data_IF_406821756543
#
_entry.id   IF_406821756543
#
_cell.length_a   1.000
_cell.length_b   1.000
_cell.length_c   1.000
_cell.angle_alpha   90.00
_cell.angle_beta   90.00
_cell.angle_gamma   90.00
#
_symmetry.space_group_name_H-M   'P 1'
#
loop_
_entity.id
_entity.type
_entity.pdbx_description
1 polymer ?
#
# COMPACT_ATOMS: atom_id res chain seq x y z
N UNK A 1 2.39 45.22 35.61
CA UNK A 1 3.08 45.79 34.93
C UNK A 1 4.49 45.84 34.51
N UNK A 2 5.53 46.01 33.32
CA UNK A 2 7.06 45.97 33.36
C UNK A 2 7.34 44.11 32.98
N UNK A 3 7.85 43.97 32.34
CA UNK A 3 8.61 44.14 30.87
C UNK A 3 9.19 43.28 30.20
N UNK A 4 9.03 42.87 28.65
CA UNK A 4 9.52 41.93 27.84
C UNK A 4 11.25 42.04 28.11
N UNK A 5 11.65 40.58 27.58
CA UNK A 5 12.62 40.40 26.29
C UNK A 5 12.11 38.70 25.64
N UNK A 6 12.35 39.30 24.62
CA UNK A 6 12.29 37.74 23.64
C UNK A 6 13.87 37.82 23.41
N UNK A 7 14.80 36.68 22.75
CA UNK A 7 15.67 36.52 22.34
C UNK A 7 15.56 35.54 21.15
N UNK A 8 15.41 35.30 20.25
CA UNK A 8 15.72 34.32 19.05
C UNK A 8 17.45 34.57 18.20
N UNK A 9 17.73 34.12 18.44
CA UNK A 9 19.90 34.14 17.72
C UNK A 9 18.94 33.53 16.30
N UNK A 10 18.67 33.81 15.28
CA UNK A 10 19.05 33.30 13.78
C UNK A 10 20.09 32.76 13.44
N UNK A 11 20.57 31.93 13.08
CA UNK A 11 21.58 31.32 11.86
C UNK A 11 21.15 30.65 10.71
N UNK A 12 21.35 31.71 9.60
CA UNK A 12 21.62 31.20 8.22
C UNK A 12 23.09 30.33 7.97
N UNK A 13 22.65 29.71 7.55
CA UNK A 13 24.18 28.87 6.67
C UNK A 13 23.89 28.96 5.52
N UNK A 14 24.21 28.89 4.45
CA UNK A 14 23.86 29.46 2.98
C UNK A 14 25.23 28.86 2.57
N UNK A 15 25.35 28.07 1.26
CA UNK A 15 26.14 27.83 0.42
C UNK A 15 27.28 26.77 1.07
N UNK A 16 27.56 25.60 -0.02
CA UNK A 16 28.65 25.51 -0.80
C UNK A 16 28.44 24.85 -2.45
N UNK A 17 28.47 25.06 -3.55
CA UNK A 17 28.38 24.64 -4.55
C UNK A 17 29.97 23.20 -4.72
N UNK A 18 29.76 22.21 -5.31
CA UNK A 18 30.45 21.33 -5.58
C UNK A 18 30.76 20.64 -7.06
N UNK A 19 30.92 20.82 -7.77
CA UNK A 19 30.76 20.45 -9.21
C UNK A 19 32.76 19.53 -9.31
N UNK A 20 32.16 18.32 -9.88
CA UNK A 20 33.43 17.38 -10.16
C UNK A 20 32.75 16.54 -10.88
N UNK A 21 33.08 17.13 -12.36
CA UNK A 21 33.21 15.55 -13.36
C UNK A 21 34.53 15.02 -13.07
N UNK A 22 34.42 13.52 -13.29
CA UNK A 22 35.58 12.85 -13.77
C UNK A 22 35.19 11.99 -14.79
N UNK A 23 35.24 12.37 -16.23
CA UNK A 23 35.30 11.39 -17.36
C UNK A 23 36.84 11.17 -17.70
N UNK A 24 36.90 9.78 -17.18
CA UNK A 24 38.23 8.67 -17.03
C UNK A 24 38.13 7.02 -17.72
N UNK A 25 37.43 6.65 -18.65
CA UNK A 25 37.03 5.25 -19.10
C UNK A 25 38.45 4.47 -19.94
N UNK A 26 38.86 3.37 -19.21
CA UNK A 26 40.05 2.99 -19.68
C UNK A 26 39.73 1.12 -19.22
N UNK A 27 39.42 0.45 -19.69
CA UNK A 27 39.81 -1.19 -19.91
C UNK A 27 40.08 -1.91 -19.13
N UNK A 28 39.34 -3.21 -19.58
CA UNK A 28 39.25 -4.61 -18.85
C UNK A 28 39.01 -5.03 -17.76
N UNK A 29 37.64 -5.68 -17.07
CA UNK A 29 37.75 -7.27 -17.56
C UNK A 29 38.25 -7.96 -16.44
N UNK A 30 37.62 -8.86 -15.49
CA UNK A 30 35.99 -9.29 -15.70
C UNK A 30 35.86 -9.73 -14.46
N UNK A 31 34.40 -10.01 -13.64
CA UNK A 31 33.27 -9.79 -14.24
C UNK A 31 32.37 -8.77 -13.32
N UNK A 32 30.86 -8.38 -13.77
CA UNK A 32 30.27 -7.66 -13.31
C UNK A 32 29.11 -9.11 -12.70
N UNK A 33 28.97 -9.02 -11.57
CA UNK A 33 27.77 -9.49 -10.60
C UNK A 33 26.52 -9.10 -11.23
N UNK A 34 25.69 -10.38 -11.73
CA UNK A 34 24.37 -9.36 -11.76
C UNK A 34 23.30 -8.99 -10.86
N UNK A 35 23.74 -7.77 -10.52
CA UNK A 35 22.69 -7.19 -9.73
C UNK A 35 22.37 -6.02 -10.28
N UNK A 36 21.42 -6.92 -11.72
CA UNK A 36 20.76 -5.60 -12.47
C UNK A 36 19.12 -6.07 -13.38
N UNK A 37 18.67 -6.35 -12.30
CA UNK A 37 17.04 -6.58 -12.63
C UNK A 37 16.63 -5.39 -12.67
N UNK A 38 16.78 -4.14 -13.45
CA UNK A 38 16.47 -2.68 -14.06
C UNK A 38 15.91 -2.69 -15.20
N UNK A 39 14.65 -2.71 -14.96
CA UNK A 39 13.42 -2.24 -16.18
C UNK A 39 12.35 -3.80 -16.73
N UNK A 40 12.46 -4.13 -15.97
CA UNK A 40 11.27 -5.03 -15.96
C UNK A 40 10.22 -4.38 -15.87
N UNK A 41 9.00 -4.02 -16.42
CA UNK A 41 7.66 -3.76 -16.79
C UNK A 41 6.98 -3.51 -15.58
N UNK A 42 6.67 -3.35 -14.14
CA UNK A 42 5.61 -3.94 -13.35
C UNK A 42 4.05 -4.51 -14.07
N UNK A 43 4.11 -5.42 -13.78
CA UNK A 43 3.14 -6.28 -14.21
C UNK A 43 1.93 -6.62 -12.96
N UNK A 44 0.38 -6.34 -13.43
CA UNK A 44 -0.49 -6.74 -12.55
C UNK A 44 -0.34 -8.27 -11.40
N UNK A 45 -0.14 -7.95 -10.45
CA UNK A 45 -0.24 -9.65 -9.53
C UNK A 45 -1.44 -10.43 -9.49
N UNK A 46 -1.58 -11.74 -9.58
CA UNK A 46 -2.46 -12.50 -9.54
C UNK A 46 -2.85 -12.34 -7.98
N UNK A 47 -4.43 -12.16 -7.76
CA UNK A 47 -5.07 -12.10 -6.81
C UNK A 47 -5.54 -13.57 -5.92
N UNK A 48 -5.04 -13.64 -4.78
CA UNK A 48 -5.44 -15.56 -4.24
C UNK A 48 -6.86 -15.54 -4.19
N UNK A 49 -7.60 -16.66 -4.41
CA UNK A 49 -8.54 -17.10 -3.33
C UNK A 49 -8.11 -17.16 -1.84
N UNK A 50 -8.93 -16.28 -1.02
CA UNK A 50 -8.43 -16.57 0.74
C UNK A 50 -9.18 -17.90 1.24
N UNK A 51 -10.24 -18.44 0.49
CA UNK A 51 -10.49 -19.86 1.05
C UNK A 51 -9.85 -21.12 1.03
N UNK A 52 -8.56 -21.01 -0.34
CA UNK A 52 -7.72 -21.56 -0.56
C UNK A 52 -6.09 -21.42 0.06
N UNK A 53 -6.42 -20.12 0.20
CA UNK A 53 -5.08 -19.66 1.05
C UNK A 53 -4.15 -20.80 2.04
N UNK A 54 -3.31 -20.92 1.79
CA UNK A 54 -2.37 -21.89 2.92
C UNK A 54 -1.65 -21.06 3.84
N UNK A 55 -2.10 -20.24 4.63
CA UNK A 55 -1.24 -19.37 5.86
C UNK A 55 -1.69 -18.04 5.32
N UNK A 56 -0.56 -17.29 6.03
CA UNK A 56 -0.44 -15.33 5.76
C UNK A 56 -0.49 -15.18 4.46
N UNK A 57 -1.06 -14.11 4.40
CA UNK A 57 -1.86 -13.27 3.23
C UNK A 57 -1.80 -12.04 3.62
N UNK A 58 -1.83 -10.87 2.59
CA UNK A 58 -2.24 -9.75 2.74
C UNK A 58 -2.98 -8.93 1.65
N UNK A 59 -3.96 -8.54 2.12
CA UNK A 59 -5.17 -7.56 1.76
C UNK A 59 -4.98 -6.11 1.24
N UNK A 60 -4.72 -5.60 0.23
CA UNK A 60 -4.65 -4.54 -0.15
C UNK A 60 -6.00 -3.68 -0.15
N UNK A 61 -6.94 -3.38 1.07
CA UNK A 61 -7.78 -2.20 0.78
C UNK A 61 -8.02 -1.13 0.05
N UNK A 62 -8.49 -1.15 -0.46
CA UNK A 62 -9.42 0.23 -1.46
C UNK A 62 -10.52 0.86 -1.15
N UNK A 63 -11.63 0.37 -0.36
CA UNK A 63 -12.80 0.98 0.09
C UNK A 63 -13.07 0.48 1.28
N UNK A 64 -13.46 1.03 2.71
CA UNK A 64 -13.84 1.07 3.47
C UNK A 64 -15.23 1.55 3.72
N UNK A 65 -16.20 1.24 4.19
CA UNK A 65 -17.15 1.89 4.92
C UNK A 65 -18.13 1.08 6.17
N UNK A 66 -18.80 1.81 6.97
CA UNK A 66 -19.54 1.37 7.71
C UNK A 66 -20.45 0.46 7.14
N UNK A 67 -20.62 -0.62 7.94
CA UNK A 67 -22.28 -1.70 7.55
C UNK A 67 -23.47 -0.74 7.39
N UNK A 68 -24.25 -0.95 6.81
CA UNK A 68 -25.71 0.02 6.78
C UNK A 68 -26.19 -0.43 5.48
N UNK A 69 -27.29 0.66 5.78
CA UNK A 69 -28.38 0.60 4.24
C UNK A 69 -27.96 0.92 3.24
N UNK A 70 -26.83 1.97 3.01
CA UNK A 70 -25.64 2.51 2.00
C UNK A 70 -24.64 2.06 1.70
N UNK A 71 -23.98 0.95 2.60
CA UNK A 71 -22.70 0.48 2.50
C UNK A 71 -22.26 -0.18 1.01
N UNK A 72 -23.40 -0.22 0.20
CA UNK A 72 -23.01 -1.05 -1.22
C UNK A 72 -22.98 0.02 -1.93
N UNK A 73 -23.51 0.98 -1.72
CA UNK A 73 -23.83 2.22 -2.66
C UNK A 73 -22.48 3.48 -2.39
N UNK A 74 -21.66 2.89 -1.01
CA UNK A 74 -20.46 3.74 -0.42
C UNK A 74 -19.61 3.00 -1.30
N UNK A 75 -19.60 1.70 -1.15
CA UNK A 75 -18.57 0.38 -1.94
C UNK A 75 -18.19 0.40 -3.30
N UNK A 76 -19.02 0.72 -4.05
CA UNK A 76 -18.99 0.45 -5.57
C UNK A 76 -18.21 0.94 -6.04
N UNK A 77 -17.92 2.09 -6.31
CA UNK A 77 -16.92 2.58 -6.62
C UNK A 77 -15.60 2.35 -6.55
N UNK A 78 -15.43 1.50 -5.23
CA UNK A 78 -13.68 0.63 -5.22
C UNK A 78 -14.16 -0.55 -6.15
N UNK A 79 -15.20 -1.35 -6.11
CA UNK A 79 -15.40 -2.20 -6.82
C UNK A 79 -15.22 -1.88 -8.19
N UNK A 80 -16.32 -0.95 -8.98
CA UNK A 80 -15.93 -0.74 -10.65
C UNK A 80 -14.64 -0.14 -10.67
N UNK A 81 -14.04 0.00 -9.70
CA UNK A 81 -12.49 0.76 -10.02
C UNK A 81 -11.37 -0.24 -10.12
N UNK A 82 -12.02 -1.16 -9.55
CA UNK A 82 -11.19 -2.41 -9.61
C UNK A 82 -11.24 -3.53 -10.45
N UNK A 83 -12.51 -3.56 -11.10
CA UNK A 83 -13.52 -4.56 -12.46
C UNK A 83 -12.69 -3.63 -13.55
N UNK A 84 -11.81 -2.22 -13.45
CA UNK A 84 -11.53 -1.82 -14.84
C UNK A 84 -10.11 -2.46 -15.17
N UNK A 85 -9.26 -2.48 -13.75
CA UNK A 85 -7.65 -2.97 -13.90
C UNK A 85 -7.40 -4.51 -13.67
N UNK A 86 -8.97 -5.21 -13.64
CA UNK A 86 -9.11 -7.39 -14.02
C UNK A 86 -9.07 -7.64 -12.36
N UNK A 87 -9.37 -7.17 -11.40
CA UNK A 87 -9.84 -7.75 -10.33
C UNK A 87 -11.56 -7.84 -10.12
N UNK A 88 -12.07 -8.95 -10.72
CA UNK A 88 -13.54 -9.11 -9.64
C UNK A 88 -13.53 -9.18 -8.26
N UNK A 89 -14.23 -8.03 -7.43
CA UNK A 89 -13.99 -8.73 -6.20
C UNK A 89 -15.34 -7.89 -5.50
N UNK A 90 -15.70 -8.79 -4.34
CA UNK A 90 -16.88 -7.61 -3.53
C UNK A 90 -16.59 -7.46 -2.73
N UNK A 91 -17.34 -6.25 -1.38
CA UNK A 91 -17.35 -6.35 0.01
C UNK A 91 -17.28 -7.23 0.63
N UNK A 92 -16.93 -7.13 1.89
CA UNK A 92 -16.13 -8.47 2.35
C UNK A 92 -16.06 -8.07 3.88
N UNK A 93 -15.84 -8.89 4.92
CA UNK A 93 -16.20 -8.63 6.41
C UNK A 93 -14.50 -8.59 6.82
N UNK A 94 -13.88 -7.77 6.85
CA UNK A 94 -12.35 -7.68 7.54
C UNK A 94 -12.16 -8.60 8.63
N UNK A 95 -13.19 -9.41 9.65
CA UNK A 95 -13.33 -10.14 10.80
C UNK A 95 -12.94 -11.48 10.04
N UNK A 96 -12.90 -11.39 8.91
CA UNK A 96 -12.36 -13.26 8.34
C UNK A 96 -10.87 -12.61 7.96
N UNK A 97 -10.30 -11.35 7.68
CA UNK A 97 -8.48 -12.06 8.40
C UNK A 97 -8.35 -11.29 9.43
N UNK A 98 -7.32 -12.39 9.96
CA UNK A 98 -6.87 -11.58 11.56
C UNK A 98 -6.16 -10.28 11.67
N UNK A 99 -6.88 -9.74 12.73
CA UNK A 99 -6.27 -8.61 12.46
C UNK A 99 -6.43 -6.96 11.44
N UNK A 100 -7.26 -7.43 10.64
CA UNK A 100 -7.66 -6.58 9.46
C UNK A 100 -8.26 -5.74 10.21
N UNK A 101 -10.09 -6.05 10.86
CA UNK A 101 -10.61 -5.21 11.40
C UNK A 101 -10.40 -4.61 12.47
N UNK A 102 -9.45 -5.17 13.18
CA UNK A 102 -8.83 -4.17 14.48
C UNK A 102 -7.76 -3.13 13.99
N UNK A 103 -7.69 -3.30 13.37
CA UNK A 103 -6.75 -2.27 12.31
C UNK A 103 -7.50 -1.20 11.64
N UNK A 104 -8.82 -1.40 10.33
CA UNK A 104 -9.42 -0.71 9.84
C UNK A 104 -10.69 0.10 11.26
N UNK A 105 -11.27 -0.58 12.00
CA UNK A 105 -11.65 0.33 13.35
C UNK A 105 -11.17 1.48 13.79
N UNK A 106 -9.83 1.26 13.97
CA UNK A 106 -8.46 2.10 14.25
C UNK A 106 -7.97 3.55 13.48
N UNK A 107 -8.18 2.65 11.95
CA UNK A 107 -8.32 4.08 11.01
C UNK A 107 -9.17 4.69 10.52
N UNK A 108 -10.50 4.32 10.36
CA UNK A 108 -11.54 4.74 10.10
C UNK A 108 -12.68 5.12 11.35
N UNK A 109 -12.13 5.07 12.51
CA UNK A 109 -12.98 5.23 13.76
C UNK A 109 -14.83 4.38 13.35
N UNK A 110 -14.84 3.86 12.46
CA UNK A 110 -15.87 2.84 12.29
C UNK A 110 -16.20 1.68 12.97
N UNK A 111 -17.61 1.25 13.03
CA UNK A 111 -17.65 0.19 14.32
C UNK A 111 -18.04 -1.04 13.36
N UNK A 112 -18.56 -1.62 12.57
CA UNK A 112 -18.31 -2.74 11.50
C UNK A 112 -18.28 -2.55 10.06
N UNK A 113 -16.97 -2.58 10.56
CA UNK A 113 -16.06 -1.78 9.07
C UNK A 113 -16.71 -3.11 7.83
N UNK A 114 -17.33 -2.72 6.58
CA UNK A 114 -16.92 -3.88 5.49
C UNK A 114 -16.07 -2.80 4.19
N UNK A 115 -15.18 -3.65 3.64
CA UNK A 115 -14.19 -3.45 3.11
C UNK A 115 -14.04 -4.46 1.22
N UNK A 116 -13.49 -3.78 0.51
CA UNK A 116 -13.25 -3.98 -1.02
C UNK A 116 -11.56 -3.89 -0.65
N UNK A 117 -11.30 -5.46 -0.90
CA UNK A 117 -9.87 -5.76 -0.67
C UNK A 117 -9.45 -6.73 -1.45
N UNK A 118 -8.45 -6.40 -2.45
CA UNK A 118 -7.65 -7.68 -2.74
C UNK A 118 -6.34 -8.24 -2.11
N UNK A 119 -6.89 -9.84 -2.02
CA UNK A 119 -6.01 -10.28 -1.10
C UNK A 119 -4.69 -11.04 -2.03
N UNK A 120 -3.85 -11.08 -1.55
CA UNK A 120 -2.17 -11.54 -2.33
C UNK A 120 -1.25 -12.39 -1.38
N UNK A 121 -0.79 -13.21 -2.25
CA UNK A 121 0.14 -14.14 -1.69
C UNK A 121 1.36 -13.92 -0.90
N UNK A 122 1.50 -12.71 -0.97
CA UNK A 122 2.63 -12.41 -0.72
C UNK A 122 2.71 -10.28 -0.61
N UNK A 123 4.21 -9.81 0.63
CA UNK A 123 3.84 -8.21 0.51
C UNK A 123 4.59 -7.64 -0.58
N UNK A 124 5.24 -8.48 -1.38
CA UNK A 124 5.91 -8.21 -2.78
C UNK A 124 4.68 -7.81 -3.83
N UNK A 125 4.06 -9.22 -3.81
CA UNK A 125 2.49 -8.85 -4.74
C UNK A 125 1.74 -7.62 -4.52
N UNK A 126 1.39 -7.74 -2.92
CA UNK A 126 0.82 -6.64 -2.31
C UNK A 126 1.21 -5.26 -2.48
N UNK A 127 2.64 -4.66 -2.54
CA UNK A 127 3.48 -3.69 -3.23
C UNK A 127 3.28 -3.51 -4.36
N UNK A 128 3.53 -4.28 -5.76
CA UNK A 128 3.45 -3.84 -6.97
C UNK A 128 1.87 -3.57 -7.14
N UNK A 129 0.98 -4.27 -6.52
CA UNK A 129 -0.22 -3.66 -7.06
C UNK A 129 -0.34 -2.10 -6.19
N UNK A 130 0.06 -2.00 -4.83
CA UNK A 130 -0.28 -0.30 -5.00
C UNK A 130 0.86 0.66 -5.11
N UNK A 131 1.71 0.06 -6.19
CA UNK A 131 2.35 1.03 -6.97
C UNK A 131 1.99 0.99 -8.84
N UNK A 132 1.12 -0.21 -9.12
CA UNK A 132 0.35 0.12 -10.26
C UNK A 132 -0.77 0.42 -10.09
N UNK A 133 -2.10 0.58 -9.38
CA UNK A 133 -2.63 1.18 -8.96
C UNK A 133 -3.26 2.33 -8.38
N UNK A 134 -3.90 3.14 -9.55
CA UNK A 134 -3.84 4.85 -10.18
C UNK A 134 -5.19 5.46 -8.88
N UNK A 135 -5.49 4.43 -8.15
CA UNK A 135 -6.65 4.20 -6.95
C UNK A 135 -6.29 4.59 -5.62
N UNK A 136 -7.44 5.03 -4.85
CA UNK A 136 -7.26 5.27 -3.55
C UNK A 136 -7.06 3.50 -2.84
N UNK A 137 -5.95 3.68 -2.44
CA UNK A 137 -5.43 2.46 -1.26
C UNK A 137 -5.68 3.17 0.00
N UNK A 138 -6.40 2.69 0.70
CA UNK A 138 -6.87 2.32 2.53
C UNK A 138 -5.61 2.20 3.04
N UNK A 139 -5.11 0.79 3.03
CA UNK A 139 -4.09 0.26 3.64
C UNK A 139 -3.88 -1.31 3.20
N UNK A 140 -2.76 -2.12 3.52
CA UNK A 140 -2.65 -3.32 3.41
C UNK A 140 -2.78 -4.21 4.54
N UNK A 141 -3.05 -5.08 5.31
CA UNK A 141 -3.12 -5.89 6.12
C UNK A 141 -2.60 -7.18 5.56
N UNK A 142 -1.79 -7.87 6.54
CA UNK A 142 -1.00 -9.31 6.65
C UNK A 142 -2.39 -10.02 7.59
N UNK A 143 -2.58 -11.14 7.58
CA UNK A 143 -3.19 -11.94 8.38
C UNK A 143 -3.23 -13.01 7.51
N UNK A 144 -4.23 -13.90 8.30
CA UNK A 144 -4.37 -15.42 8.14
C UNK A 144 -6.34 -15.49 8.10
N UNK A 145 -6.75 -16.53 7.48
CA UNK A 145 -8.35 -16.72 6.60
C UNK A 145 -8.73 -17.30 7.99
N UNK A 146 -10.10 -16.59 8.51
CA UNK A 146 -10.77 -16.64 9.95
C UNK A 146 -11.57 -17.44 9.50
N UNK A 147 -12.56 -17.05 8.60
CA UNK A 147 -14.20 -16.97 8.38
C UNK A 147 -14.32 -18.78 7.95
N UNK A 148 -15.19 -19.19 7.77
CA UNK A 148 -15.61 -20.65 7.55
C UNK A 148 -15.73 -20.41 6.20
N UNK A 149 -15.01 -21.49 5.31
CA UNK A 149 -15.73 -21.83 3.68
C UNK A 149 -16.78 -22.88 3.62
#
# INVERSE_FOLDING_TARGET
MSTRRRTSPAAALALVLGLALTAGCTGSSDEPADAGSTGGELTWPEAIDVEEAEGEFWVVWTGVAESGADVEAALQPSVDALAEVGYDTLPWDPKCQSGAEESLIALTGYTDPLGVGVPFASAEDAGAFDTLYEGAVVTVTPGTHTCAA
#
